data_IF_508486217384
#
_entry.id   IF_508486217384
#
_cell.length_a   1.000
_cell.length_b   1.000
_cell.length_c   1.000
_cell.angle_alpha   90.00
_cell.angle_beta   90.00
_cell.angle_gamma   90.00
#
_symmetry.space_group_name_H-M   'P 1'
#
loop_
_entity.id
_entity.type
_entity.pdbx_description
1 polymer ?
#
# COMPACT_ATOMS: atom_id res chain seq x y z
N UNK A 1 18.39 6.55 -13.22
CA UNK A 1 16.73 7.31 -11.67
C UNK A 1 16.00 5.92 -11.56
N UNK A 2 15.88 5.46 -9.77
CA UNK A 2 15.43 4.74 -9.06
C UNK A 2 16.08 3.01 -9.54
N UNK A 3 16.33 2.62 -11.03
CA UNK A 3 16.54 1.12 -11.38
C UNK A 3 18.11 1.21 -11.04
N UNK A 4 18.81 2.12 -11.60
CA UNK A 4 20.25 2.22 -11.52
C UNK A 4 20.46 2.12 -9.86
N UNK A 5 19.41 2.79 -8.94
CA UNK A 5 19.98 2.73 -7.56
C UNK A 5 19.34 1.23 -6.99
N UNK A 6 18.97 0.87 -7.04
CA UNK A 6 18.18 -0.76 -6.75
C UNK A 6 19.10 -1.25 -7.43
N UNK A 7 19.65 -1.26 -8.98
CA UNK A 7 20.90 -2.31 -9.40
C UNK A 7 22.10 -2.21 -8.28
N UNK A 8 22.06 -1.27 -7.41
CA UNK A 8 23.82 -0.62 -6.85
C UNK A 8 23.45 -1.03 -5.22
N UNK A 9 22.43 -1.44 -5.09
CA UNK A 9 22.10 -1.65 -3.31
C UNK A 9 21.47 -3.45 -3.41
N UNK A 10 21.29 -3.80 -2.20
CA UNK A 10 20.91 -4.88 -1.73
C UNK A 10 19.49 -5.00 -1.75
N UNK A 11 18.71 -6.44 -1.37
CA UNK A 11 17.36 -6.05 -2.19
C UNK A 11 16.55 -5.68 -0.91
N UNK A 12 17.12 -5.49 0.25
CA UNK A 12 16.30 -4.34 1.26
C UNK A 12 16.08 -2.73 1.54
N UNK A 13 17.04 -2.70 0.50
CA UNK A 13 17.46 -1.06 0.60
C UNK A 13 16.71 -0.97 -1.10
N UNK A 14 16.29 -1.55 -1.99
CA UNK A 14 15.74 -1.37 -2.71
C UNK A 14 14.86 -0.59 -2.88
N UNK A 15 14.64 0.06 -4.14
CA UNK A 15 12.78 0.95 -3.74
C UNK A 15 11.43 0.10 -4.79
N UNK A 16 10.69 -0.53 -4.13
CA UNK A 16 10.00 -0.92 -4.28
C UNK A 16 8.77 -0.58 -5.24
N UNK A 17 7.94 -1.12 -6.03
CA UNK A 17 6.43 -0.69 -6.30
C UNK A 17 5.49 -1.24 -5.02
N UNK A 18 4.72 -0.31 -4.55
CA UNK A 18 3.99 -0.82 -3.02
C UNK A 18 4.65 0.55 -2.13
N UNK A 19 6.03 0.97 -2.03
CA UNK A 19 6.14 1.39 -0.76
C UNK A 19 5.72 3.20 -0.68
N UNK A 20 5.70 2.87 0.58
CA UNK A 20 5.20 4.60 0.94
C UNK A 20 6.40 5.12 1.29
N UNK A 21 6.02 6.39 0.62
CA UNK A 21 7.28 7.05 0.94
C UNK A 21 7.36 8.09 2.49
N UNK A 22 7.83 8.21 3.01
CA UNK A 22 7.69 8.61 4.70
C UNK A 22 8.32 9.89 4.19
N UNK A 23 9.26 9.85 4.00
CA UNK A 23 10.09 11.36 3.76
C UNK A 23 10.85 11.46 2.58
N UNK A 24 11.11 12.87 2.04
CA UNK A 24 12.15 13.60 0.81
C UNK A 24 12.71 14.62 1.38
N UNK A 25 14.34 14.22 1.37
CA UNK A 25 15.12 15.53 1.94
C UNK A 25 15.03 16.29 3.24
N UNK A 26 14.31 15.20 4.19
CA UNK A 26 13.81 15.35 5.46
C UNK A 26 12.50 15.58 5.49
N UNK A 27 11.99 16.19 4.54
CA UNK A 27 10.54 16.34 4.80
C UNK A 27 9.59 15.69 4.70
N UNK A 28 9.19 15.36 5.97
CA UNK A 28 8.01 13.79 5.82
C UNK A 28 6.29 14.56 5.85
N UNK A 29 5.77 13.21 5.39
CA UNK A 29 4.43 12.92 5.04
C UNK A 29 3.34 13.93 5.87
N UNK A 30 3.79 14.14 7.58
CA UNK A 30 3.09 14.81 8.22
C UNK A 30 2.82 16.20 8.37
N UNK A 31 3.50 16.59 7.28
CA UNK A 31 4.13 18.48 7.54
C UNK A 31 3.07 18.71 6.43
N UNK A 32 3.01 18.66 4.84
CA UNK A 32 2.63 18.59 4.11
C UNK A 32 2.54 17.85 2.63
N UNK A 33 2.07 16.82 1.78
CA UNK A 33 1.93 16.34 1.08
C UNK A 33 2.59 17.13 -0.22
N UNK A 34 2.28 18.17 -0.50
CA UNK A 34 2.37 19.25 -1.55
C UNK A 34 4.28 19.37 -1.62
N UNK A 35 4.83 19.37 -0.54
CA UNK A 35 6.42 20.01 0.16
C UNK A 35 7.13 18.64 -0.09
N UNK A 36 6.57 17.70 -0.34
CA UNK A 36 7.12 15.88 -0.65
C UNK A 36 7.21 16.23 -2.42
N UNK A 37 6.01 16.68 -3.09
CA UNK A 37 5.87 17.34 -4.45
C UNK A 37 7.46 18.11 -4.73
N UNK A 38 7.39 18.81 -4.40
CA UNK A 38 8.33 19.96 -4.59
C UNK A 38 9.34 19.42 -4.46
N UNK A 39 10.36 19.09 -3.37
CA UNK A 39 11.36 18.24 -3.13
C UNK A 39 11.70 17.04 -4.10
N UNK A 40 10.91 16.63 -4.67
CA UNK A 40 10.99 15.56 -6.00
C UNK A 40 11.60 16.25 -7.29
N UNK A 41 11.48 17.83 -7.01
CA UNK A 41 12.02 18.68 -8.51
C UNK A 41 13.60 18.80 -7.83
N UNK A 42 14.31 17.77 -7.13
CA UNK A 42 15.43 18.48 -6.71
C UNK A 42 16.59 17.55 -7.33
N UNK A 43 18.01 17.54 -7.79
CA UNK A 43 18.42 17.05 -8.63
C UNK A 43 18.94 15.37 -7.98
N UNK A 44 19.19 16.06 -6.94
CA UNK A 44 19.43 14.86 -5.46
C UNK A 44 18.51 14.58 -4.84
N UNK A 45 17.81 13.58 -3.91
CA UNK A 45 16.81 12.68 -3.12
C UNK A 45 17.32 11.67 -2.52
N UNK A 46 17.20 11.94 -1.05
CA UNK A 46 17.66 11.24 0.09
C UNK A 46 15.49 11.07 0.16
N UNK A 47 15.23 9.25 0.35
CA UNK A 47 14.12 8.94 0.32
C UNK A 47 14.20 8.06 1.88
N UNK A 48 13.30 8.38 2.38
CA UNK A 48 12.47 7.51 3.59
C UNK A 48 11.36 6.71 3.29
N UNK A 49 11.43 5.33 2.99
CA UNK A 49 10.49 4.21 2.10
C UNK A 49 9.98 3.46 2.83
N UNK A 50 8.53 2.89 3.43
CA UNK A 50 7.79 2.24 4.31
C UNK A 50 8.03 0.54 3.32
N UNK A 51 8.90 -0.40 3.16
CA UNK A 51 8.05 -1.69 2.63
C UNK A 51 7.12 -1.88 3.04
N UNK A 52 6.05 -2.45 2.06
CA UNK A 52 4.17 -2.76 2.75
C UNK A 52 4.62 -4.06 3.65
N UNK A 53 3.82 -4.81 4.46
CA UNK A 53 3.68 -5.88 4.47
C UNK A 53 3.05 -6.69 3.65
N UNK A 54 2.70 -7.70 3.00
CA UNK A 54 1.75 -8.32 2.03
C UNK A 54 1.67 -9.43 3.06
N UNK A 55 0.25 -9.96 3.11
CA UNK A 55 -0.24 -10.81 4.00
C UNK A 55 -1.71 -11.30 2.73
N UNK A 56 -1.44 -12.80 2.23
CA UNK A 56 -2.40 -13.70 1.75
C UNK A 56 -3.53 -14.61 3.04
N UNK A 57 -4.87 -13.90 2.53
CA UNK A 57 -5.53 -14.03 3.20
C UNK A 57 -6.77 -15.21 2.38
N UNK A 58 -6.91 -16.47 3.04
CA UNK A 58 -7.98 -17.51 2.30
C UNK A 58 -8.81 -17.21 3.38
N UNK A 59 -10.66 -16.98 2.43
CA UNK A 59 -11.81 -17.05 3.01
C UNK A 59 -12.69 -17.56 2.40
N UNK A 60 -13.57 -17.78 3.37
CA UNK A 60 -15.30 -18.09 2.38
C UNK A 60 -16.01 -17.05 2.94
N UNK A 61 -16.99 -17.32 1.50
CA UNK A 61 -18.07 -15.99 1.52
C UNK A 61 -19.07 -16.74 2.44
N UNK A 62 -19.75 -15.67 3.38
CA UNK A 62 -20.51 -15.80 4.72
C UNK A 62 -22.08 -14.92 3.65
N UNK A 63 -23.01 -15.41 3.39
CA UNK A 63 -24.20 -15.12 3.03
C UNK A 63 -23.95 -14.45 1.34
N UNK A 64 -22.72 -14.30 0.59
CA UNK A 64 -22.34 -13.92 -0.34
C UNK A 64 -20.86 -12.21 0.03
N UNK A 65 -20.79 -12.41 1.09
CA UNK A 65 -19.90 -11.37 1.07
C UNK A 65 -18.77 -11.77 2.08
N UNK A 66 -17.60 -10.87 1.70
CA UNK A 66 -16.81 -11.36 2.58
C UNK A 66 -16.53 -10.29 3.89
N UNK A 67 -17.25 -9.39 3.86
CA UNK A 67 -17.46 -8.31 5.31
C UNK A 67 -16.86 -7.18 4.37
N UNK A 68 -16.24 -6.90 3.79
CA UNK A 68 -15.46 -5.58 3.14
C UNK A 68 -16.37 -4.31 2.58
N UNK A 69 -15.88 -3.58 2.25
CA UNK A 69 -16.25 -2.16 2.19
C UNK A 69 -14.97 -1.54 1.19
N UNK A 70 -15.00 -1.63 -0.41
CA UNK A 70 -14.14 -0.88 -0.86
C UNK A 70 -14.07 -0.26 -1.54
N UNK A 71 -12.87 0.79 -1.72
CA UNK A 71 -13.27 2.53 -2.34
C UNK A 71 -12.39 2.15 -3.67
N UNK A 72 -12.06 2.94 -4.25
CA UNK A 72 -11.02 3.30 -5.29
C UNK A 72 -10.93 4.45 -5.17
N UNK A 73 -9.21 5.14 -5.64
CA UNK A 73 -8.89 6.25 -5.57
C UNK A 73 -9.46 6.86 -6.74
N UNK A 74 -10.03 7.97 -6.42
CA UNK A 74 -10.77 9.22 -7.64
C UNK A 74 -9.49 9.25 -9.09
N UNK A 75 -10.00 9.16 -9.92
CA UNK A 75 -8.90 9.68 -11.37
C UNK A 75 -8.19 8.87 -12.10
N UNK A 76 -8.22 9.26 -12.72
CA UNK A 76 -7.76 8.49 -14.20
C UNK A 76 -6.69 7.77 -13.79
N UNK A 77 -5.53 7.74 -13.01
CA UNK A 77 -4.50 7.28 -12.69
C UNK A 77 -4.41 6.55 -11.37
N UNK A 78 -5.45 6.23 -10.71
CA UNK A 78 -5.77 5.38 -9.31
C UNK A 78 -6.18 3.99 -9.52
N UNK A 79 -5.16 3.03 -9.93
CA UNK A 79 -5.50 1.83 -10.13
C UNK A 79 -5.79 0.85 -9.00
N UNK A 80 -5.46 1.37 -7.42
CA UNK A 80 -5.71 0.36 -6.17
C UNK A 80 -6.97 0.75 -5.36
N UNK A 81 -7.61 -0.79 -5.44
CA UNK A 81 -8.58 -1.23 -4.13
C UNK A 81 -8.05 -1.26 -2.95
N UNK A 82 -9.06 -0.03 -2.66
CA UNK A 82 -8.59 0.30 -1.10
C UNK A 82 -9.73 -0.19 -0.35
N UNK A 83 -9.43 -0.38 1.25
CA UNK A 83 -10.49 -0.78 1.93
C UNK A 83 -10.63 0.07 2.58
N UNK A 84 -12.34 0.60 2.44
CA UNK A 84 -12.83 1.67 3.03
C UNK A 84 -13.09 1.51 4.30
N UNK A 85 -13.89 -0.13 4.76
CA UNK A 85 -14.35 -0.24 6.17
C UNK A 85 -14.24 -2.03 6.08
N UNK A 86 -14.11 -2.48 7.30
CA UNK A 86 -14.49 -3.65 7.91
C UNK A 86 -15.70 -3.81 8.52
N UNK A 87 -16.39 -4.50 7.91
CA UNK A 87 -18.02 -5.07 8.53
C UNK A 87 -17.89 -6.54 8.96
N UNK A 88 -19.16 -6.90 9.50
CA UNK A 88 -19.21 -7.76 10.09
C UNK A 88 -19.20 -9.21 9.50
N UNK A 89 -18.49 -10.11 9.40
CA UNK A 89 -18.26 -11.11 8.65
C UNK A 89 -17.34 -12.00 8.97
N UNK A 90 -15.98 -11.99 7.21
CA UNK A 90 -15.10 -13.12 7.24
C UNK A 90 -13.96 -12.21 7.81
N UNK A 91 -13.75 -11.33 7.14
CA UNK A 91 -12.80 -10.72 7.41
C UNK A 91 -12.40 -10.53 8.93
N UNK A 92 -13.63 -9.79 9.63
CA UNK A 92 -13.67 -9.49 11.23
C UNK A 92 -13.23 -10.43 11.66
N UNK A 93 -13.84 -11.82 11.55
CA UNK A 93 -13.21 -12.74 12.16
C UNK A 93 -11.79 -13.15 12.28
N UNK A 94 -11.83 -13.05 10.77
CA UNK A 94 -10.06 -13.59 10.91
C UNK A 94 -9.37 -11.96 11.80
N UNK A 95 -9.31 -11.14 11.40
CA UNK A 95 -8.94 -10.19 12.62
C UNK A 95 -8.97 -10.31 13.93
N UNK A 96 -9.98 -11.44 14.37
CA UNK A 96 -10.18 -11.64 16.38
C UNK A 96 -9.12 -12.83 16.32
N UNK A 97 -8.47 -13.30 15.35
CA UNK A 97 -7.31 -15.04 15.49
C UNK A 97 -6.20 -14.49 14.88
N UNK A 98 -6.13 -13.65 14.16
CA UNK A 98 -4.32 -12.99 13.45
C UNK A 98 -4.05 -11.93 13.92
N UNK A 99 -2.22 -12.27 14.08
CA UNK A 99 -1.42 -11.27 14.64
C UNK A 99 -1.31 -9.98 13.80
N UNK A 100 -1.77 -10.45 12.26
CA UNK A 100 -1.71 -9.08 11.51
C UNK A 100 -3.73 -8.81 10.57
N UNK A 101 -3.94 -7.73 11.30
CA UNK A 101 -5.38 -6.95 11.15
C UNK A 101 -5.23 -6.46 9.75
N UNK A 102 -6.28 -6.64 8.81
CA UNK A 102 -6.63 -5.65 7.73
C UNK A 102 -7.58 -5.27 8.15
N UNK A 103 -7.04 -3.99 7.87
CA UNK A 103 -7.59 -2.54 8.50
C UNK A 103 -8.12 -1.50 7.21
N UNK A 104 -8.51 -0.42 7.96
CA UNK A 104 -9.87 0.45 6.80
C UNK A 104 -7.95 1.13 6.21
N UNK A 105 -7.75 1.88 4.50
CA UNK A 105 -6.61 2.19 4.07
C UNK A 105 -5.49 0.69 3.83
N UNK A 106 -5.78 -0.31 4.20
CA UNK A 106 -5.36 -1.23 3.49
C UNK A 106 -5.58 -1.47 1.88
N UNK A 107 -4.58 -1.85 1.26
CA UNK A 107 -5.28 -1.68 -0.28
C UNK A 107 -5.05 -3.37 -0.52
N UNK A 108 -5.99 -3.96 -1.47
CA UNK A 108 -6.11 -5.46 -2.21
C UNK A 108 -4.74 -5.32 -3.53
N UNK A 109 -4.10 -6.15 -3.49
CA UNK A 109 -3.11 -5.94 -4.45
C UNK A 109 -3.43 -7.00 -5.27
N UNK A 110 -4.39 -8.04 -4.87
CA UNK A 110 -4.34 -9.35 -5.54
C UNK A 110 -5.52 -10.10 -5.17
N UNK A 111 -6.45 -10.71 -5.98
CA UNK A 111 -7.90 -11.45 -5.80
C UNK A 111 -7.40 -12.97 -6.23
N UNK A 112 -7.38 -13.64 -5.93
CA UNK A 112 -7.06 -15.03 -6.43
C UNK A 112 -6.25 -15.04 -7.54
N UNK A 113 -5.23 -14.74 -6.78
CA UNK A 113 -3.88 -14.80 -7.95
C UNK A 113 -4.07 -13.88 -9.03
N UNK A 114 -4.64 -13.08 -9.19
CA UNK A 114 -4.92 -11.78 -10.17
C UNK A 114 -4.64 -10.73 -9.50
N UNK A 115 -3.56 -9.80 -9.95
CA UNK A 115 -3.29 -8.30 -9.49
C UNK A 115 -3.59 -7.18 -10.87
N UNK A 116 -3.47 -6.17 -10.72
CA UNK A 116 -3.64 -5.09 -11.41
C UNK A 116 -2.23 -4.59 -12.28
N UNK A 117 -1.98 -4.23 -13.36
CA UNK A 117 -0.67 -3.36 -13.43
C UNK A 117 -0.13 -2.33 -13.37
N UNK A 118 0.02 -1.75 -12.36
CA UNK A 118 1.06 -0.94 -12.51
C UNK A 118 0.31 0.86 -13.30
#
# INVERSE_FOLDING_TARGET
PIERYNDSVDFFSQVQVGDFIVSVNGKSVGDNSSELLKEFGNNQLELVVRHPIVVALQLEKLNGSFGLDLTHAEGQIARSLAIFRVLDGPVQDWNQTSAVQVKKGDRIVAVNGKSGSP
#
